data_IF_682444555740
#
_entry.id   IF_682444555740
#
_cell.length_a   1.000
_cell.length_b   1.000
_cell.length_c   1.000
_cell.angle_alpha   90.00
_cell.angle_beta   90.00
_cell.angle_gamma   90.00
#
_symmetry.space_group_name_H-M   'P 1'
#
loop_
_entity.id
_entity.type
_entity.pdbx_description
1 polymer ?
#
# COMPACT_ATOMS: atom_id res chain seq x y z
N UNK A 1 13.30 -5.54 44.02
CA UNK A 1 12.45 -5.94 43.31
C UNK A 1 11.79 -4.47 42.52
N UNK A 2 11.13 -3.45 43.32
CA UNK A 2 10.10 -2.44 43.44
C UNK A 2 11.08 -1.12 42.83
N UNK A 3 11.99 -0.99 43.11
CA UNK A 3 13.41 -0.13 42.95
C UNK A 3 14.09 -0.27 41.69
N UNK A 4 14.19 -1.60 41.28
CA UNK A 4 14.83 -1.58 39.66
C UNK A 4 13.86 -1.58 38.95
N UNK A 5 12.19 -1.72 38.69
CA UNK A 5 11.31 -1.45 38.10
C UNK A 5 10.63 -0.07 37.90
N UNK A 6 10.88 0.77 39.23
CA UNK A 6 10.85 2.44 39.45
C UNK A 6 12.09 2.81 38.20
N UNK A 7 13.05 2.43 38.50
CA UNK A 7 14.45 2.96 37.24
C UNK A 7 13.92 2.32 36.34
N UNK A 8 13.89 1.18 35.62
CA UNK A 8 13.36 0.39 34.44
C UNK A 8 12.49 0.98 33.61
N UNK A 9 11.19 1.62 33.98
CA UNK A 9 9.97 1.85 33.50
C UNK A 9 10.27 2.85 32.83
N UNK A 10 11.16 3.82 33.18
CA UNK A 10 11.68 5.17 31.87
C UNK A 10 11.88 4.84 30.75
N UNK A 11 12.72 4.34 31.02
CA UNK A 11 13.86 3.40 29.81
C UNK A 11 13.14 2.72 28.95
N UNK A 12 12.44 1.93 29.60
CA UNK A 12 11.30 1.02 29.10
C UNK A 12 10.35 1.64 27.91
N UNK A 13 9.20 2.56 28.82
CA UNK A 13 8.66 3.32 28.13
C UNK A 13 9.63 4.08 26.93
N UNK A 14 10.40 4.68 27.05
CA UNK A 14 10.92 5.85 25.97
C UNK A 14 11.37 4.91 25.08
N UNK A 15 11.81 3.35 24.97
CA UNK A 15 12.82 2.68 24.20
C UNK A 15 10.85 2.23 23.16
N UNK A 16 10.16 1.83 24.09
CA UNK A 16 8.72 1.48 23.44
C UNK A 16 8.07 2.39 22.36
N UNK A 17 8.03 3.83 23.01
CA UNK A 17 7.47 4.92 22.08
C UNK A 17 8.56 5.16 20.41
N UNK A 18 9.66 4.80 21.30
CA UNK A 18 10.71 5.28 19.80
C UNK A 18 10.77 4.28 18.76
N UNK A 19 10.31 3.04 18.93
CA UNK A 19 10.36 1.80 18.32
C UNK A 19 8.36 2.30 17.93
N UNK A 20 7.65 2.25 18.52
CA UNK A 20 6.36 2.50 17.33
C UNK A 20 6.42 3.62 16.91
N UNK A 21 7.35 4.94 17.08
CA UNK A 21 7.37 5.22 16.27
C UNK A 21 8.17 5.25 14.95
N UNK A 22 9.26 4.79 15.10
CA UNK A 22 9.86 3.72 13.70
C UNK A 22 8.97 2.94 13.15
N UNK A 23 8.24 2.54 13.59
CA UNK A 23 7.15 1.44 12.86
C UNK A 23 6.49 2.14 12.18
N UNK A 24 5.41 3.06 12.44
CA UNK A 24 4.85 3.86 12.34
C UNK A 24 5.42 4.47 11.10
N UNK A 25 6.08 5.28 11.37
CA UNK A 25 6.91 6.42 10.16
C UNK A 25 7.03 5.61 8.85
N UNK A 26 7.85 3.99 9.14
CA UNK A 26 7.92 3.48 7.92
C UNK A 26 6.88 2.44 7.35
N UNK A 27 5.68 2.22 8.36
CA UNK A 27 5.19 1.33 7.58
C UNK A 27 3.59 2.45 6.94
N UNK A 28 3.63 3.92 7.19
CA UNK A 28 3.09 5.07 6.70
C UNK A 28 3.64 5.37 5.53
N UNK A 29 4.85 5.19 5.23
CA UNK A 29 6.11 5.75 4.24
C UNK A 29 5.77 4.49 3.26
N UNK A 30 5.79 3.27 3.51
CA UNK A 30 5.59 1.66 2.57
C UNK A 30 3.93 2.00 2.08
N UNK A 31 2.98 2.26 2.66
CA UNK A 31 1.85 2.95 2.26
C UNK A 31 1.54 3.79 1.10
N UNK A 32 1.98 4.64 1.60
CA UNK A 32 2.19 5.92 0.18
C UNK A 32 3.05 5.70 -0.94
N UNK A 33 4.27 5.04 -0.85
CA UNK A 33 5.07 4.17 -1.75
C UNK A 33 4.05 3.26 -2.51
N UNK A 34 3.26 2.81 -2.12
CA UNK A 34 2.26 2.31 -2.93
C UNK A 34 1.45 2.19 -3.30
N UNK A 35 1.02 4.15 -3.06
CA UNK A 35 0.14 4.56 -4.06
C UNK A 35 0.52 5.59 -5.15
N UNK A 36 1.66 6.28 -5.04
CA UNK A 36 2.14 7.71 -5.60
C UNK A 36 2.30 6.99 -7.09
N UNK A 37 2.89 6.13 -7.53
CA UNK A 37 2.96 5.76 -9.01
C UNK A 37 1.84 5.25 -9.44
N UNK A 38 0.50 4.86 -9.27
CA UNK A 38 -0.85 4.74 -9.67
C UNK A 38 -1.72 5.92 -9.66
N UNK A 39 -0.86 6.60 -8.60
CA UNK A 39 -2.23 8.26 -8.81
C UNK A 39 -1.49 8.86 -10.20
N UNK A 40 -0.22 8.83 -10.29
CA UNK A 40 0.72 9.29 -12.21
C UNK A 40 0.15 8.65 -12.47
N UNK A 41 0.37 7.76 -13.35
CA UNK A 41 -0.33 6.83 -14.13
C UNK A 41 -1.96 6.89 -14.26
N UNK A 42 -2.77 7.12 -13.45
CA UNK A 42 -4.04 7.06 -13.23
C UNK A 42 -4.65 8.76 -14.19
N UNK A 43 -3.75 9.79 -13.55
CA UNK A 43 -3.41 10.84 -13.87
C UNK A 43 -3.45 11.47 -15.38
N UNK A 44 -2.16 10.84 -15.33
CA UNK A 44 -1.72 10.96 -17.17
C UNK A 44 -2.32 10.20 -17.87
N UNK A 45 -3.24 9.19 -17.49
CA UNK A 45 -4.10 8.61 -18.37
C UNK A 45 -5.51 9.73 -18.72
N UNK A 46 -6.07 9.99 -17.32
CA UNK A 46 -6.82 11.06 -18.22
C UNK A 46 -6.53 11.85 -18.64
N UNK A 47 -5.14 12.80 -18.32
CA UNK A 47 -4.75 13.81 -19.01
C UNK A 47 -4.86 13.59 -20.54
N UNK A 48 -4.24 12.35 -20.96
CA UNK A 48 -3.88 11.59 -22.47
C UNK A 48 -5.30 11.49 -23.03
N UNK A 49 -6.28 11.02 -22.19
CA UNK A 49 -7.63 10.93 -23.09
C UNK A 49 -8.06 12.32 -22.99
N UNK A 50 -7.81 13.23 -22.15
CA UNK A 50 -8.70 14.64 -22.74
C UNK A 50 -7.74 15.24 -23.80
N UNK A 51 -6.35 14.62 -24.15
CA UNK A 51 -5.88 15.54 -25.62
C UNK A 51 -5.92 13.82 -26.66
N UNK A 52 -7.38 13.86 -26.60
CA UNK A 52 -7.59 12.75 -27.77
C UNK A 52 -7.12 11.25 -27.96
N UNK A 53 -6.31 10.86 -27.17
CA UNK A 53 -5.82 9.33 -26.69
C UNK A 53 -6.93 8.46 -26.60
N UNK A 54 -6.75 7.15 -26.84
CA UNK A 54 -7.70 6.32 -26.94
C UNK A 54 -7.21 5.49 -26.24
N UNK A 55 -7.85 4.21 -25.09
CA UNK A 55 -8.30 3.70 -24.56
C UNK A 55 -6.67 2.23 -24.54
N UNK A 56 -7.03 2.05 -26.24
CA UNK A 56 -6.42 1.00 -26.62
C UNK A 56 -5.09 1.39 -26.86
N UNK A 57 -4.38 2.68 -27.03
CA UNK A 57 -3.09 3.29 -27.56
C UNK A 57 -2.84 3.51 -26.20
N UNK A 58 -3.30 3.76 -25.12
CA UNK A 58 -2.53 3.45 -23.69
C UNK A 58 -1.70 2.32 -22.84
N UNK A 59 -3.19 1.40 -23.51
CA UNK A 59 -2.86 0.07 -23.28
C UNK A 59 -1.80 -0.46 -23.81
N UNK A 60 -1.87 -0.26 -25.11
CA UNK A 60 -0.97 -0.61 -26.07
C UNK A 60 0.52 -0.10 -25.89
N UNK A 61 0.68 0.49 -25.19
CA UNK A 61 2.17 1.17 -24.32
C UNK A 61 2.97 0.02 -23.61
N UNK A 62 1.82 -0.29 -22.06
CA UNK A 62 2.07 -1.42 -21.42
C UNK A 62 2.14 -2.93 -21.98
N UNK A 63 2.87 -3.16 -20.88
CA UNK A 63 2.82 -5.14 -21.45
C UNK A 63 1.85 -5.37 -20.80
N UNK A 64 1.04 -6.31 -21.34
CA UNK A 64 0.20 -7.59 -20.96
C UNK A 64 0.07 -8.17 -19.88
N UNK A 65 -0.31 -8.26 -18.49
CA UNK A 65 0.38 -8.99 -17.66
C UNK A 65 -1.16 -9.32 -16.79
N UNK A 66 -0.72 -10.74 -16.07
CA UNK A 66 -1.73 -11.61 -15.62
C UNK A 66 -1.31 -11.07 -14.14
N UNK A 67 -2.53 -10.76 -13.70
CA UNK A 67 -2.27 -10.04 -12.31
C UNK A 67 -1.80 -10.73 -10.98
N UNK A 68 -2.23 -12.29 -11.27
CA UNK A 68 -1.37 -13.27 -10.19
C UNK A 68 -0.19 -13.48 -9.75
N UNK A 69 0.99 -13.20 -11.47
CA UNK A 69 1.63 -13.48 -11.88
C UNK A 69 2.73 -12.24 -11.60
N UNK A 70 2.22 -10.66 -11.86
CA UNK A 70 3.00 -9.46 -12.15
C UNK A 70 2.68 -8.98 -11.13
N UNK A 71 4.09 -7.95 -10.58
CA UNK A 71 4.50 -6.69 -10.01
C UNK A 71 4.21 -5.67 -10.55
N UNK A 72 3.91 -5.26 -11.61
CA UNK A 72 3.92 -4.31 -12.59
C UNK A 72 2.48 -3.36 -12.16
N UNK A 73 2.68 -2.29 -12.76
CA UNK A 73 1.33 -1.52 -12.27
C UNK A 73 0.92 -1.97 -13.91
N UNK A 74 -0.64 -1.39 -13.91
CA UNK A 74 -1.66 -1.99 -14.57
C UNK A 74 -2.90 -0.80 -14.76
N UNK A 75 -3.39 -0.61 -16.29
CA UNK A 75 -4.53 -0.06 -16.62
C UNK A 75 -5.63 -1.00 -17.23
N UNK A 76 -6.79 -0.41 -16.51
CA UNK A 76 -7.88 -0.82 -16.82
C UNK A 76 -8.81 0.61 -17.30
N UNK A 77 -9.49 0.75 -18.15
CA UNK A 77 -10.25 1.24 -18.69
C UNK A 77 -11.82 0.85 -18.72
N UNK A 78 -13.06 1.58 -18.04
CA UNK A 78 -14.35 1.36 -18.02
C UNK A 78 -15.19 2.57 -18.92
N UNK A 79 -16.38 2.22 -19.47
CA UNK A 79 -17.37 3.17 -19.73
C UNK A 79 -18.24 3.31 -18.74
N UNK A 80 -19.03 4.82 -19.04
CA UNK A 80 -19.99 5.33 -18.25
C UNK A 80 -21.19 4.27 -17.49
N UNK A 81 -21.26 2.76 -18.34
CA UNK A 81 -22.02 1.95 -17.77
C UNK A 81 -21.33 1.20 -16.75
N UNK A 82 -20.16 1.09 -16.24
CA UNK A 82 -19.05 0.61 -15.47
C UNK A 82 -18.20 -0.83 -16.32
N UNK A 83 -18.63 -0.82 -17.60
CA UNK A 83 -18.35 -2.38 -18.51
C UNK A 83 -16.63 -1.82 -18.74
N UNK A 84 -15.79 -2.82 -18.60
CA UNK A 84 -14.57 -2.25 -18.93
C UNK A 84 -14.60 -2.39 -21.25
N UNK A 85 -13.53 -1.65 -20.93
CA UNK A 85 -13.26 -1.93 -22.59
C UNK A 85 -11.71 -1.64 -22.66
N UNK A 86 -11.04 -1.85 -21.84
CA UNK A 86 -9.46 -1.60 -22.63
C UNK A 86 -8.79 -2.30 -21.24
N UNK A 87 -7.89 -3.10 -21.76
CA UNK A 87 -7.09 -3.55 -19.71
C UNK A 87 -5.71 -3.67 -20.33
N UNK A 88 -4.21 -3.66 -19.86
CA UNK A 88 -3.42 -4.03 -19.67
C UNK A 88 -3.15 -5.32 -18.87
N UNK A 89 -4.34 -5.74 -18.10
CA UNK A 89 -4.20 -6.74 -16.98
C UNK A 89 -5.11 -7.86 -17.31
N UNK A 90 -5.18 -9.07 -17.12
CA UNK A 90 -6.03 -9.80 -16.74
C UNK A 90 -6.11 -10.57 -15.78
N UNK A 91 -7.08 -11.23 -15.40
CA UNK A 91 -7.10 -12.15 -14.16
C UNK A 91 -7.78 -12.88 -14.64
N UNK A 92 -6.96 -14.62 -14.49
CA UNK A 92 -7.36 -15.58 -15.42
C UNK A 92 -7.99 -15.62 -16.83
N UNK A 93 -7.38 -14.63 -17.52
CA UNK A 93 -7.59 -14.09 -19.06
C UNK A 93 -8.93 -13.50 -18.77
N UNK A 94 -9.68 -12.84 -18.14
CA UNK A 94 -10.71 -12.09 -18.43
C UNK A 94 -10.09 -10.33 -17.31
N UNK A 95 -11.05 -9.93 -17.73
CA UNK A 95 -10.35 -8.22 -17.70
C UNK A 95 -11.68 -8.23 -16.06
N UNK A 96 -10.82 -8.01 -15.35
CA UNK A 96 -11.33 -8.14 -13.94
C UNK A 96 -12.24 -6.85 -13.82
N UNK A 97 -13.39 -6.71 -12.47
CA UNK A 97 -13.56 -5.00 -12.39
C UNK A 97 -13.78 -5.20 -11.05
N UNK A 98 -13.54 -3.90 -10.43
CA UNK A 98 -14.15 -3.98 -8.78
C UNK A 98 -15.37 -3.49 -8.46
N UNK A 99 -15.58 -3.93 -7.12
CA UNK A 99 -16.97 -3.84 -6.68
C UNK A 99 -17.80 -2.39 -6.96
N UNK A 100 -19.01 -2.57 -7.38
CA UNK A 100 -19.80 -0.92 -8.10
C UNK A 100 -19.67 -0.03 -7.29
N UNK A 101 -19.72 -0.21 -5.89
CA UNK A 101 -19.78 0.43 -5.19
C UNK A 101 -18.93 1.74 -4.89
N UNK A 102 -17.26 1.33 -5.75
CA UNK A 102 -16.40 2.32 -6.06
C UNK A 102 -16.81 2.71 -6.87
N UNK A 103 -17.55 2.55 -8.19
CA UNK A 103 -17.97 3.16 -9.30
C UNK A 103 -18.97 4.06 -8.98
N UNK A 104 -19.23 4.15 -7.96
CA UNK A 104 -20.78 4.99 -7.53
C UNK A 104 -19.96 6.03 -6.60
N UNK A 105 -19.11 5.74 -5.58
CA UNK A 105 -18.13 7.02 -5.15
C UNK A 105 -17.41 7.34 -5.84
N UNK A 106 -16.42 7.05 -6.98
CA UNK A 106 -15.86 7.96 -7.89
C UNK A 106 -16.94 8.70 -8.53
N UNK A 107 -18.07 7.99 -9.06
CA UNK A 107 -18.85 9.45 -9.85
C UNK A 107 -19.19 10.70 -9.16
N UNK A 108 -19.19 10.57 -7.70
CA UNK A 108 -19.65 11.63 -6.86
C UNK A 108 -18.81 12.15 -6.41
N UNK A 109 -17.43 11.48 -6.16
CA UNK A 109 -16.40 12.41 -5.43
C UNK A 109 -14.72 12.44 -6.81
N UNK A 110 -15.23 11.82 -7.83
CA UNK A 110 -14.41 12.25 -8.92
C UNK A 110 -12.63 11.13 -8.73
N UNK A 111 -12.64 10.65 -7.70
CA UNK A 111 -11.36 9.68 -7.61
C UNK A 111 -11.62 8.70 -5.96
N UNK A 112 -11.26 7.63 -6.23
CA UNK A 112 -11.13 6.60 -5.18
C UNK A 112 -10.06 5.85 -4.79
N UNK A 113 -8.96 5.67 -3.64
CA UNK A 113 -8.07 5.06 -3.73
C UNK A 113 -8.49 4.02 -2.77
N UNK A 114 -8.47 2.76 -3.50
CA UNK A 114 -8.46 1.42 -2.14
C UNK A 114 -7.86 0.54 -2.48
N UNK A 115 -7.40 -0.84 -1.56
CA UNK A 115 -7.19 -2.05 -1.36
C UNK A 115 -8.12 -2.83 -2.30
N UNK A 116 -8.02 -3.50 -3.42
CA UNK A 116 -8.63 -4.22 -4.06
C UNK A 116 -8.26 -6.08 -4.01
N UNK A 117 -9.03 -7.21 -3.64
CA UNK A 117 -8.69 -8.13 -3.79
C UNK A 117 -9.73 -9.21 -4.60
N UNK A 118 -9.98 -9.19 -5.91
CA UNK A 118 -10.61 -9.70 -6.83
C UNK A 118 -10.44 -11.19 -6.77
N UNK A 119 -9.27 -11.73 -6.19
CA UNK A 119 -9.02 -13.43 -6.16
C UNK A 119 -8.42 -13.52 -4.64
N UNK A 120 -8.31 -14.55 -4.06
CA UNK A 120 -8.19 -14.70 -3.07
C UNK A 120 -6.14 -14.68 -3.05
N UNK A 121 -5.93 -13.84 -2.22
CA UNK A 121 -4.62 -13.43 -2.43
C UNK A 121 -3.48 -12.69 -3.36
N UNK A 122 -4.64 -12.28 -4.57
CA UNK A 122 -4.30 -11.28 -5.22
C UNK A 122 -4.90 -9.95 -5.03
N UNK A 123 -3.82 -9.51 -4.12
CA UNK A 123 -3.69 -7.90 -3.20
C UNK A 123 -3.25 -6.69 -4.19
N UNK A 124 -4.31 -5.80 -4.37
CA UNK A 124 -3.85 -4.58 -5.29
C UNK A 124 -3.90 -3.35 -4.61
N UNK A 125 -3.27 -2.44 -4.37
CA UNK A 125 -3.23 -1.17 -4.70
C UNK A 125 -3.64 -0.05 -5.47
N UNK A 126 -5.10 -0.04 -5.54
CA UNK A 126 -5.66 0.54 -6.82
C UNK A 126 -6.02 1.67 -6.33
N UNK A 127 -6.39 2.98 -7.39
CA UNK A 127 -6.87 4.09 -7.75
C UNK A 127 -8.09 4.35 -9.05
N UNK A 128 -8.75 4.73 -8.34
CA UNK A 128 -10.33 4.93 -9.65
C UNK A 128 -10.04 6.69 -9.88
N UNK A 129 -10.26 7.05 -11.17
CA UNK A 129 -10.77 8.41 -11.57
C UNK A 129 -11.80 8.24 -12.52
N UNK A 130 -12.49 9.13 -11.98
CA UNK A 130 -13.14 9.47 -13.48
C UNK A 130 -12.51 10.14 -14.28
N UNK A 131 -13.21 9.71 -16.09
CA UNK A 131 -12.88 10.63 -16.92
C UNK A 131 -13.80 11.33 -17.81
N UNK A 132 -13.59 12.15 -19.09
CA UNK A 132 -14.86 12.39 -19.76
C UNK A 132 -15.38 11.21 -20.71
N UNK A 133 -14.83 10.21 -20.59
CA UNK A 133 -15.06 8.71 -21.27
C UNK A 133 -15.59 7.29 -20.61
N UNK A 134 -15.79 8.09 -19.18
CA UNK A 134 -16.29 7.10 -18.11
C UNK A 134 -14.95 6.85 -17.06
N UNK A 135 -13.89 5.87 -16.46
CA UNK A 135 -13.14 5.76 -15.66
C UNK A 135 -12.37 4.85 -15.84
N UNK A 136 -10.96 5.35 -15.21
CA UNK A 136 -9.55 4.86 -15.43
C UNK A 136 -9.32 4.11 -14.13
N UNK A 137 -9.32 2.84 -14.07
CA UNK A 137 -8.40 2.52 -12.52
C UNK A 137 -6.73 2.15 -13.23
N UNK A 138 -5.63 2.95 -11.90
CA UNK A 138 -4.56 1.88 -12.40
C UNK A 138 -4.69 1.31 -11.14
N UNK A 139 -3.56 0.05 -11.16
CA UNK A 139 -3.43 -0.94 -9.71
C UNK A 139 -2.03 -1.67 -9.94
N UNK A 140 -1.52 -1.72 -9.06
CA UNK A 140 -0.23 -2.63 -8.90
C UNK A 140 -0.45 -3.51 -7.64
N UNK A 141 0.29 -4.54 -7.35
CA UNK A 141 0.09 -5.67 -6.50
C UNK A 141 1.04 -5.10 -4.99
N UNK A 142 -0.05 -5.46 -4.20
CA UNK A 142 0.98 -5.58 -2.71
C UNK A 142 1.46 -5.84 -2.08
N UNK A 143 1.98 -7.22 -3.34
CA UNK A 143 3.08 -8.66 -2.66
C UNK A 143 4.31 -8.03 -1.85
N UNK A 144 4.84 -7.52 -2.64
CA UNK A 144 6.12 -6.54 -2.12
C UNK A 144 6.35 -5.78 -0.84
N UNK A 145 4.98 -4.90 -1.09
CA UNK A 145 4.93 -4.24 0.58
C UNK A 145 4.45 -4.70 1.52
N UNK A 146 3.62 -5.40 1.47
CA UNK A 146 3.11 -6.74 2.38
C UNK A 146 4.54 -7.48 3.28
N UNK A 147 5.39 -8.07 2.34
CA UNK A 147 6.66 -8.54 2.58
C UNK A 147 7.62 -7.84 3.40
N UNK A 148 7.52 -6.11 2.81
CA UNK A 148 8.54 -5.04 3.70
C UNK A 148 7.92 -5.02 5.35
N UNK A 149 6.17 -5.17 4.77
CA UNK A 149 6.01 -4.56 6.50
C UNK A 149 6.30 -5.73 7.32
N UNK A 150 6.22 -7.08 6.99
CA UNK A 150 6.20 -8.43 7.62
C UNK A 150 7.81 -7.98 8.33
N UNK A 151 9.07 -7.73 7.07
CA UNK A 151 10.26 -8.10 7.34
C UNK A 151 10.25 -6.73 8.64
N UNK A 152 9.73 -5.45 8.65
CA UNK A 152 9.79 -4.34 9.12
C UNK A 152 9.44 -4.65 10.61
N UNK A 153 8.21 -5.34 10.91
CA UNK A 153 7.62 -5.52 12.02
C UNK A 153 8.67 -6.63 12.43
N UNK A 154 9.62 -7.53 12.11
CA UNK A 154 10.43 -8.40 12.61
C UNK A 154 11.54 -7.58 13.06
N UNK A 155 11.99 -6.44 12.14
CA UNK A 155 13.50 -5.93 12.56
C UNK A 155 13.07 -4.94 13.84
N UNK A 156 11.49 -4.78 13.92
CA UNK A 156 11.78 -3.27 14.98
C UNK A 156 11.29 -4.12 15.79
N UNK A 157 10.72 -5.23 15.91
CA UNK A 157 10.27 -6.42 17.25
C UNK A 157 11.51 -6.76 17.74
N UNK A 158 12.44 -7.50 16.83
CA UNK A 158 13.63 -8.04 17.69
C UNK A 158 14.47 -6.88 18.62
N UNK A 159 15.00 -5.20 17.84
CA UNK A 159 15.24 -4.36 18.36
C UNK A 159 14.73 -3.83 19.72
N UNK A 160 13.64 -3.93 19.58
CA UNK A 160 12.92 -3.67 20.68
C UNK A 160 12.64 -4.33 22.07
N UNK A 161 12.72 -5.69 21.94
CA UNK A 161 13.39 -6.52 23.11
C UNK A 161 14.95 -6.75 23.58
N UNK A 162 15.91 -6.45 22.80
CA UNK A 162 17.34 -5.97 22.83
C UNK A 162 16.92 -4.71 23.57
N UNK A 163 16.28 -4.00 23.04
CA UNK A 163 16.58 -2.44 23.98
C UNK A 163 16.10 -2.87 25.61
N UNK A 164 14.75 -3.57 25.66
CA UNK A 164 14.47 -3.77 26.76
C UNK A 164 15.07 -4.46 27.62
N UNK A 165 15.97 -5.70 26.97
CA UNK A 165 16.51 -6.07 27.98
C UNK A 165 17.83 -5.82 28.87
N UNK A 166 18.51 -4.61 27.44
CA UNK A 166 19.40 -3.81 27.62
C UNK A 166 19.45 -2.67 28.70
N UNK A 167 18.36 -2.33 28.98
CA UNK A 167 17.97 -1.47 29.45
C UNK A 167 17.76 -1.64 31.28
N UNK A 168 17.00 -3.14 31.10
CA UNK A 168 16.63 -3.87 32.22
C UNK A 168 18.19 -3.89 32.76
N UNK A 169 19.03 -4.49 32.42
CA UNK A 169 20.65 -4.95 32.61
C UNK A 169 21.46 -3.95 33.52
N UNK A 170 20.98 -2.60 32.66
CA UNK A 170 21.63 -1.64 33.37
C UNK A 170 21.09 -1.12 34.84
N UNK A 171 19.85 -1.14 34.74
CA UNK A 171 19.27 -0.64 35.50
C UNK A 171 19.11 -1.27 37.01
N UNK A 172 19.36 -2.49 36.31
CA UNK A 172 20.06 -3.69 37.80
C UNK A 172 21.04 -3.77 38.34
N UNK A 173 22.79 -3.49 37.38
CA UNK A 173 23.63 -3.15 37.62
C UNK A 173 24.13 -1.71 38.90
N UNK A 174 23.38 -0.85 38.61
CA UNK A 174 23.06 -0.08 39.88
C UNK A 174 23.00 -0.35 40.87
N UNK A 175 23.24 -1.28 41.59
CA UNK A 175 22.73 -2.05 42.60
C UNK A 175 24.35 -2.48 43.50
N UNK A 176 25.01 -2.29 42.58
CA UNK A 176 26.63 -2.65 42.98
C UNK A 176 27.61 -1.87 43.26
N UNK A 177 27.28 -0.45 42.83
CA UNK A 177 28.37 0.64 42.86
C UNK A 177 27.84 1.84 43.92
N UNK A 178 27.42 1.25 44.77
CA UNK A 178 26.73 2.23 45.78
C UNK A 178 27.24 1.37 47.71
#
# INVERSE_FOLDING_TARGET
>A
MLSILKRWLPFAFISTVLCALIYLSVQQDLRQSANDPQIQIAEDAVSDLKKGQTPANLVSSLKQIEMEESLAPFLIFYDESNKPVESSASLNGRIPSPPVGVFEFVKLKQSKRFTWEPKKGVREAAIMIKSSQGFVLSAKSLREIEKRDYQLRLQVGIRWIICLLSSLTVSSRDKFNG
#
